data_IF_623724810612
#
_entry.id   IF_623724810612
#
_cell.length_a   1.000
_cell.length_b   1.000
_cell.length_c   1.000
_cell.angle_alpha   90.00
_cell.angle_beta   90.00
_cell.angle_gamma   90.00
#
_symmetry.space_group_name_H-M   'P 1'
#
loop_
_entity.id
_entity.type
_entity.pdbx_description
1 polymer ?
#
# COMPACT_ATOMS: atom_id res chain seq x y z
N UNK A 1 -56.91 -9.44 1.18
CA UNK A 1 -55.83 -8.53 0.47
C UNK A 1 -55.15 -10.70 -0.17
N UNK A 2 -55.65 -10.80 -1.22
CA UNK A 2 -55.56 -12.84 -1.07
C UNK A 2 -54.20 -12.53 -2.43
N UNK A 3 -53.61 -11.13 -3.41
CA UNK A 3 -52.80 -11.51 -4.18
C UNK A 3 -51.20 -11.66 -3.62
N UNK A 4 -50.98 -11.60 -2.57
CA UNK A 4 -49.31 -11.51 -1.97
C UNK A 4 -49.08 -12.90 -1.84
N UNK A 5 -49.83 -14.03 -1.43
CA UNK A 5 -49.87 -15.27 -1.11
C UNK A 5 -49.26 -16.36 -2.74
N UNK A 6 -50.33 -16.27 -3.54
CA UNK A 6 -50.02 -16.55 -4.67
C UNK A 6 -49.37 -16.41 -5.78
N UNK A 7 -48.22 -15.26 -5.19
CA UNK A 7 -46.96 -14.94 -5.76
C UNK A 7 -45.95 -15.87 -5.53
N UNK A 8 -45.90 -16.15 -4.45
CA UNK A 8 -44.80 -16.47 -3.32
C UNK A 8 -44.96 -17.99 -3.64
N UNK A 9 -45.88 -18.65 -3.68
CA UNK A 9 -46.19 -19.90 -4.47
C UNK A 9 -45.88 -20.48 -5.95
N UNK A 10 -46.10 -19.26 -6.73
CA UNK A 10 -45.51 -19.42 -8.17
C UNK A 10 -43.67 -19.39 -8.01
N UNK A 11 -43.25 -18.36 -7.73
CA UNK A 11 -42.11 -17.89 -7.75
C UNK A 11 -41.16 -19.62 -6.67
N UNK A 12 -41.48 -20.00 -5.62
CA UNK A 12 -41.13 -21.06 -5.59
C UNK A 12 -41.48 -22.41 -5.99
N UNK A 13 -42.33 -22.44 -6.84
CA UNK A 13 -42.83 -23.37 -7.53
C UNK A 13 -41.92 -23.49 -8.82
N UNK A 14 -41.16 -22.55 -9.64
CA UNK A 14 -40.37 -21.94 -10.49
C UNK A 14 -39.40 -22.17 -9.93
N UNK A 15 -38.62 -21.61 -9.05
CA UNK A 15 -37.50 -22.16 -8.59
C UNK A 15 -37.17 -23.83 -8.65
N UNK A 16 -38.55 -24.37 -8.35
CA UNK A 16 -38.31 -26.22 -7.61
C UNK A 16 -38.37 -26.64 -8.83
N UNK A 17 -39.00 -26.20 -10.33
CA UNK A 17 -38.78 -26.69 -11.85
C UNK A 17 -37.52 -27.04 -11.96
N UNK A 18 -37.40 -25.25 -12.12
CA UNK A 18 -35.96 -24.83 -12.50
C UNK A 18 -34.58 -25.85 -12.04
N UNK A 19 -34.82 -26.30 -10.53
CA UNK A 19 -34.08 -27.05 -10.12
C UNK A 19 -34.11 -28.59 -10.61
N UNK A 20 -35.35 -28.89 -10.63
CA UNK A 20 -35.83 -30.63 -11.07
C UNK A 20 -35.68 -30.90 -12.41
N UNK A 21 -35.65 -30.20 -13.50
CA UNK A 21 -35.15 -30.11 -14.70
C UNK A 21 -34.33 -29.69 -15.59
N UNK A 22 -33.49 -28.90 -15.33
CA UNK A 22 -32.48 -28.19 -16.10
C UNK A 22 -30.97 -27.75 -15.18
N UNK A 23 -31.03 -27.54 -13.84
CA UNK A 23 -30.25 -26.88 -13.02
C UNK A 23 -29.76 -27.62 -11.89
N UNK A 24 -29.94 -28.78 -11.98
CA UNK A 24 -29.15 -29.96 -10.61
C UNK A 24 -28.42 -29.96 -10.36
N UNK A 25 -27.19 -30.40 -11.59
CA UNK A 25 -25.68 -30.44 -11.63
C UNK A 25 -24.72 -28.90 -11.00
N UNK A 26 -25.09 -27.62 -11.60
CA UNK A 26 -24.53 -25.95 -11.72
C UNK A 26 -24.94 -25.91 -10.32
N UNK A 27 -26.72 -26.15 -10.19
CA UNK A 27 -26.94 -25.67 -8.74
C UNK A 27 -26.29 -26.27 -7.54
N UNK A 28 -26.15 -27.62 -7.46
CA UNK A 28 -25.77 -28.66 -6.43
C UNK A 28 -24.15 -28.25 -6.32
N UNK A 29 -23.28 -28.03 -7.72
CA UNK A 29 -22.25 -27.39 -7.51
C UNK A 29 -21.72 -26.39 -7.25
N UNK A 30 -22.74 -25.19 -7.07
CA UNK A 30 -22.68 -23.65 -6.94
C UNK A 30 -22.57 -23.55 -5.42
N UNK A 31 -24.31 -24.18 -4.94
CA UNK A 31 -24.26 -25.12 -3.26
C UNK A 31 -23.00 -24.94 -2.33
N UNK A 32 -22.40 -26.08 -3.09
CA UNK A 32 -21.19 -26.88 -2.69
C UNK A 32 -20.00 -26.13 -2.51
N UNK A 33 -19.89 -24.95 -3.41
CA UNK A 33 -18.56 -24.11 -3.88
C UNK A 33 -18.77 -23.07 -2.47
N UNK A 34 -20.19 -22.57 -2.07
CA UNK A 34 -20.53 -21.63 -1.45
C UNK A 34 -20.17 -22.12 -0.32
N UNK A 35 -20.87 -23.26 0.04
CA UNK A 35 -20.15 -24.30 1.65
C UNK A 35 -19.05 -24.37 1.67
N UNK A 36 -18.38 -24.98 0.85
CA UNK A 36 -16.69 -24.53 0.68
C UNK A 36 -15.92 -23.11 1.45
N UNK A 37 -16.32 -22.07 0.62
CA UNK A 37 -15.92 -21.10 1.26
C UNK A 37 -16.64 -20.67 1.86
N UNK A 38 -17.60 -21.11 2.65
CA UNK A 38 -18.25 -20.52 4.10
C UNK A 38 -17.05 -21.36 5.38
N UNK A 39 -17.21 -22.47 5.16
CA UNK A 39 -16.22 -23.21 5.70
C UNK A 39 -14.99 -23.15 5.86
N UNK A 40 -14.43 -22.96 5.00
CA UNK A 40 -12.59 -22.16 4.78
C UNK A 40 -12.50 -20.54 5.21
N UNK A 41 -13.60 -19.69 5.06
CA UNK A 41 -13.86 -18.74 5.87
C UNK A 41 -13.63 -18.94 7.89
N UNK A 42 -14.47 -19.62 8.27
CA UNK A 42 -14.83 -19.86 9.43
C UNK A 42 -13.54 -20.10 10.03
N UNK A 43 -12.59 -21.15 9.25
CA UNK A 43 -11.13 -22.14 9.49
C UNK A 43 -10.36 -20.57 9.63
N UNK A 44 -10.54 -20.33 8.30
CA UNK A 44 -9.26 -18.63 8.44
C UNK A 44 -9.53 -18.23 9.85
N UNK A 45 -10.95 -17.77 10.28
CA UNK A 45 -11.56 -16.49 11.22
C UNK A 45 -10.75 -17.59 12.25
N UNK A 46 -10.97 -18.96 12.70
CA UNK A 46 -10.53 -19.08 13.81
C UNK A 46 -8.76 -19.71 14.08
N UNK A 47 -7.90 -19.26 12.45
CA UNK A 47 -6.76 -19.47 12.48
C UNK A 47 -6.15 -18.44 12.47
N UNK A 48 -6.64 -17.40 12.35
CA UNK A 48 -6.79 -15.69 12.21
C UNK A 48 -6.44 -15.50 14.22
N UNK A 49 -5.20 -15.46 14.54
CA UNK A 49 -5.10 -15.19 16.19
C UNK A 49 -5.96 -13.78 16.27
N UNK A 50 -7.06 -13.91 17.50
CA UNK A 50 -7.17 -12.33 17.79
C UNK A 50 -6.46 -11.32 18.80
N UNK A 51 -6.19 -10.66 18.19
CA UNK A 51 -5.51 -9.51 18.91
C UNK A 51 -6.07 -8.63 19.51
N UNK A 52 -6.10 -9.09 20.76
CA UNK A 52 -7.61 -8.29 21.76
C UNK A 52 -6.63 -6.89 22.23
N UNK A 53 -4.81 -6.61 21.59
CA UNK A 53 -4.71 -5.69 22.26
C UNK A 53 -4.88 -3.86 21.11
N UNK A 54 -5.52 -3.50 22.21
CA UNK A 54 -5.50 -1.96 21.58
C UNK A 54 -4.07 -1.08 20.52
N UNK A 55 -4.29 -0.80 19.67
CA UNK A 55 -2.97 -0.51 19.05
C UNK A 55 -2.64 0.86 20.33
N UNK A 56 -1.02 0.85 20.03
CA UNK A 56 -0.78 2.33 20.34
C UNK A 56 -1.03 3.59 20.28
N UNK A 57 -0.99 4.43 20.94
CA UNK A 57 -1.40 5.93 20.63
C UNK A 57 0.23 6.42 20.30
N UNK A 58 0.16 6.77 18.64
CA UNK A 58 1.03 7.39 18.54
C UNK A 58 0.82 8.66 17.96
N UNK A 59 -0.28 9.60 18.03
CA UNK A 59 0.07 10.83 18.03
C UNK A 59 0.94 11.88 19.10
N UNK A 60 1.06 12.80 18.55
CA UNK A 60 2.65 13.48 18.72
C UNK A 60 3.02 14.04 17.72
N UNK A 61 3.94 15.45 18.55
CA UNK A 61 5.53 15.85 17.01
C UNK A 61 6.69 15.24 17.09
N UNK A 62 7.08 14.40 15.63
CA UNK A 62 8.68 14.12 15.42
C UNK A 62 9.37 14.78 14.72
N UNK A 63 10.23 14.55 14.65
CA UNK A 63 11.66 15.53 14.82
C UNK A 63 11.86 16.78 15.07
N UNK A 64 11.98 16.40 16.58
CA UNK A 64 12.10 17.79 17.77
C UNK A 64 13.19 18.41 17.26
N UNK A 65 14.53 17.54 16.76
CA UNK A 65 15.60 18.26 16.23
C UNK A 65 15.76 19.25 15.32
N UNK A 66 14.73 19.29 14.44
CA UNK A 66 14.36 20.19 13.32
C UNK A 66 13.29 21.64 14.03
N UNK A 67 12.89 21.64 15.45
CA UNK A 67 11.87 22.23 15.78
C UNK A 67 13.17 23.65 16.04
N UNK A 68 12.99 24.63 15.45
CA UNK A 68 13.42 25.88 15.46
C UNK A 68 12.11 26.54 16.19
N UNK A 69 12.09 27.01 17.49
CA UNK A 69 11.40 27.90 17.74
C UNK A 69 10.66 29.01 17.54
N UNK A 70 11.71 29.58 16.88
CA UNK A 70 12.06 30.90 16.06
C UNK A 70 11.83 30.51 14.34
N UNK A 71 11.46 29.93 14.16
CA UNK A 71 11.36 29.20 12.63
C UNK A 71 9.91 29.39 12.10
N UNK A 72 9.28 29.98 11.03
CA UNK A 72 7.86 29.56 10.22
C UNK A 72 8.73 28.95 8.84
N UNK A 73 8.35 28.27 8.91
CA UNK A 73 6.94 27.55 9.03
C UNK A 73 6.25 26.64 10.14
N UNK A 74 4.94 26.57 10.82
CA UNK A 74 5.00 25.81 11.76
C UNK A 74 5.30 24.22 11.39
N UNK A 75 4.97 23.29 12.42
CA UNK A 75 4.95 21.99 12.17
C UNK A 75 3.86 21.53 11.15
N UNK A 76 5.13 20.40 10.30
CA UNK A 76 3.69 19.99 9.30
C UNK A 76 2.53 18.68 9.83
N UNK A 77 1.65 19.29 9.55
CA UNK A 77 -0.15 18.58 10.21
C UNK A 77 0.05 17.09 8.93
N UNK A 78 0.39 15.59 9.38
CA UNK A 78 0.00 14.54 9.16
C UNK A 78 -0.98 14.10 9.49
N UNK A 79 -2.20 13.75 9.23
CA UNK A 79 -3.71 13.07 9.21
C UNK A 79 -3.05 11.30 9.10
N UNK A 80 -3.80 10.46 9.51
CA UNK A 80 -3.91 8.93 9.60
C UNK A 80 -5.44 8.92 9.39
N UNK A 81 -6.07 8.39 8.68
CA UNK A 81 -7.02 7.69 8.62
C UNK A 81 -7.09 6.20 8.18
N UNK A 82 -8.46 5.70 8.57
CA UNK A 82 -8.18 4.01 7.83
C UNK A 82 -9.05 2.82 8.80
N UNK A 83 -8.60 2.05 8.93
CA UNK A 83 -8.38 0.73 9.42
C UNK A 83 -7.67 0.34 10.67
N UNK A 84 -7.61 -0.92 10.74
CA UNK A 84 -6.62 -1.40 11.82
C UNK A 84 -5.34 -1.42 11.52
N UNK A 85 -5.24 -1.26 9.97
CA UNK A 85 -3.91 -0.77 9.73
C UNK A 85 -3.34 0.83 9.92
N UNK A 86 -4.21 1.63 9.58
CA UNK A 86 -3.86 3.01 9.74
C UNK A 86 -3.33 3.11 10.98
N UNK A 87 -4.46 2.47 11.73
CA UNK A 87 -4.14 2.16 13.52
C UNK A 87 -2.65 2.33 14.07
N UNK A 88 -2.52 1.28 13.25
CA UNK A 88 -0.73 0.22 14.30
C UNK A 88 -1.89 -1.19 15.06
N UNK A 89 -2.37 -1.42 14.48
CA UNK A 89 -2.71 -2.95 15.40
C UNK A 89 -1.46 -4.09 15.18
N UNK A 90 -0.84 -4.25 15.52
CA UNK A 90 0.02 -5.89 15.49
C UNK A 90 1.32 -5.62 16.08
N UNK A 91 1.50 -3.75 16.11
CA UNK A 91 2.76 -3.64 17.64
C UNK A 91 2.86 -3.50 18.21
N UNK A 92 3.58 -3.24 19.14
CA UNK A 92 3.72 -2.72 20.76
C UNK A 92 4.29 -1.42 21.06
N UNK A 93 5.30 -0.89 20.37
CA UNK A 93 5.31 0.53 20.53
C UNK A 93 5.16 1.83 19.33
N UNK A 94 4.68 2.44 20.32
CA UNK A 94 3.73 3.64 19.22
C UNK A 94 4.49 4.36 18.21
N UNK A 95 6.28 4.09 18.43
CA UNK A 95 7.20 4.20 17.19
C UNK A 95 7.28 3.39 16.25
N UNK A 96 6.61 2.00 16.25
CA UNK A 96 6.37 1.28 15.18
C UNK A 96 4.99 1.16 14.39
N UNK A 97 4.35 2.23 14.81
CA UNK A 97 2.92 2.14 13.76
C UNK A 97 3.60 2.92 12.36
N UNK A 98 2.57 2.66 11.33
CA UNK A 98 2.98 3.24 10.36
C UNK A 98 2.80 4.92 10.31
N UNK A 99 1.53 5.44 11.11
CA UNK A 99 1.51 7.06 11.79
C UNK A 99 2.91 7.41 11.72
N UNK A 100 3.47 6.83 12.84
CA UNK A 100 4.75 7.48 13.59
C UNK A 100 6.07 7.48 12.91
N UNK A 101 6.31 6.04 11.73
CA UNK A 101 7.07 6.23 10.46
C UNK A 101 7.28 6.76 9.66
N UNK A 102 5.58 6.87 9.49
CA UNK A 102 5.49 7.94 8.36
C UNK A 102 6.01 9.95 8.89
N UNK A 103 5.83 10.27 10.01
CA UNK A 103 5.95 11.17 10.44
C UNK A 103 7.21 11.28 10.38
N UNK A 104 8.10 10.34 11.17
CA UNK A 104 9.39 10.65 11.31
C UNK A 104 10.34 10.62 10.13
N UNK A 105 10.22 10.24 8.89
CA UNK A 105 10.13 9.65 7.60
C UNK A 105 10.06 11.10 6.86
N UNK A 106 8.95 11.67 6.94
CA UNK A 106 8.36 12.94 6.83
C UNK A 106 9.19 14.38 7.42
N UNK A 107 9.29 13.65 8.12
CA UNK A 107 10.19 15.14 9.12
C UNK A 107 11.36 15.55 8.87
N UNK A 108 12.07 13.97 8.69
CA UNK A 108 13.92 13.98 8.22
C UNK A 108 13.75 14.80 6.69
N UNK A 109 13.14 14.24 5.94
CA UNK A 109 12.61 14.87 4.44
C UNK A 109 12.47 16.45 4.29
N UNK A 110 11.51 16.71 5.64
CA UNK A 110 11.12 18.19 5.01
C UNK A 110 12.18 19.07 6.13
N UNK A 111 13.10 18.35 6.90
CA UNK A 111 13.76 18.96 7.97
C UNK A 111 12.67 20.06 8.40
N UNK A 112 11.75 19.42 8.77
CA UNK A 112 10.38 20.24 9.51
C UNK A 112 9.87 19.45 10.77
N UNK A 113 9.47 19.96 11.72
CA UNK A 113 8.58 18.88 12.59
C UNK A 113 7.11 18.60 11.97
N UNK A 114 6.67 17.32 12.49
CA UNK A 114 5.68 16.53 12.04
C UNK A 114 4.50 16.60 12.95
N UNK A 115 3.67 16.85 13.49
CA UNK A 115 2.31 16.80 14.12
C UNK A 115 1.94 15.64 13.58
N UNK A 116 1.53 14.32 14.12
CA UNK A 116 0.73 13.52 13.80
C UNK A 116 -0.65 13.56 14.54
N UNK A 117 -1.37 13.16 13.53
CA UNK A 117 -3.18 12.86 14.14
C UNK A 117 -3.19 11.96 13.36
N UNK A 118 -3.88 10.70 14.26
CA UNK A 118 -4.23 9.45 13.87
C UNK A 118 -5.55 9.19 14.67
N UNK A 119 -6.50 8.96 13.48
CA UNK A 119 -8.15 8.66 13.69
C UNK A 119 -8.59 7.65 13.21
N UNK A 120 -7.63 6.73 12.78
CA UNK A 120 -7.52 5.35 12.40
C UNK A 120 -8.40 4.59 13.43
N UNK A 121 -9.49 3.58 12.82
CA UNK A 121 -10.25 2.75 13.71
C UNK A 121 -9.91 1.41 13.58
N UNK A 122 -9.44 0.77 14.21
CA UNK A 122 -9.20 -0.81 14.21
C UNK A 122 -10.59 -1.20 13.95
N UNK A 123 -10.64 -2.15 12.73
CA UNK A 123 -12.14 -2.90 11.95
C UNK A 123 -12.87 -1.54 10.91
N UNK A 124 -12.25 -0.20 11.15
CA UNK A 124 -12.75 0.92 10.06
C UNK A 124 -13.08 -0.04 8.91
N UNK A 125 -14.81 0.69 8.49
CA UNK A 125 -14.58 0.38 6.75
C UNK A 125 -14.32 1.49 5.80
N UNK A 126 -14.70 2.03 4.36
CA UNK A 126 -15.53 3.70 3.93
C UNK A 126 -16.54 3.99 4.60
N UNK A 127 -17.55 2.88 5.06
CA UNK A 127 -18.48 3.80 5.28
C UNK A 127 -18.15 4.65 6.85
N UNK A 128 -17.15 4.40 7.69
CA UNK A 128 -16.73 4.84 8.58
C UNK A 128 -15.70 6.25 8.51
N UNK A 129 -15.31 6.15 7.45
CA UNK A 129 -14.24 7.99 7.30
C UNK A 129 -15.01 9.24 6.94
N UNK A 130 -16.21 9.07 7.07
CA UNK A 130 -16.87 10.26 7.45
C UNK A 130 -16.86 10.57 9.32
N UNK A 131 -16.77 10.09 9.57
CA UNK A 131 -16.77 10.18 11.42
C UNK A 131 -15.28 10.37 11.79
N UNK A 132 -14.35 9.79 10.96
CA UNK A 132 -12.74 10.35 10.76
C UNK A 132 -12.62 11.88 10.35
N UNK A 133 -13.23 11.98 9.43
CA UNK A 133 -12.82 13.70 8.88
C UNK A 133 -13.84 14.01 9.46
N UNK A 134 -14.74 13.98 10.18
CA UNK A 134 -14.72 15.58 11.06
C UNK A 134 -14.12 15.38 12.74
N UNK A 135 -13.25 14.26 12.83
CA UNK A 135 -11.94 14.19 14.06
C UNK A 135 -10.69 15.06 13.26
N UNK A 136 -10.16 14.63 12.05
CA UNK A 136 -9.26 15.13 11.29
C UNK A 136 -9.27 16.42 10.60
N UNK A 137 -10.59 17.27 10.01
CA UNK A 137 -10.18 18.03 9.72
C UNK A 137 -9.89 19.49 10.54
N UNK A 138 -10.33 19.55 11.83
CA UNK A 138 -10.08 20.43 12.89
C UNK A 138 -8.80 21.00 12.79
N UNK A 139 -7.97 19.54 12.34
CA UNK A 139 -6.41 19.70 12.81
C UNK A 139 -5.62 20.59 11.68
N UNK A 140 -6.79 20.41 10.63
CA UNK A 140 -5.91 21.46 9.40
C UNK A 140 -4.38 20.67 8.92
N UNK A 141 -5.07 19.41 8.46
CA UNK A 141 -3.96 18.76 7.70
C UNK A 141 -3.11 18.87 6.66
N UNK A 142 -2.30 19.63 6.53
CA UNK A 142 -1.27 19.46 5.16
C UNK A 142 -1.11 18.33 4.01
N UNK A 143 -1.45 16.90 4.71
CA UNK A 143 -0.91 16.10 4.43
C UNK A 143 -2.14 14.74 4.88
N UNK A 144 -3.11 14.25 4.33
CA UNK A 144 -3.81 12.97 4.93
C UNK A 144 -3.48 11.55 4.44
N UNK A 145 -2.98 10.18 5.04
CA UNK A 145 -2.66 8.90 4.72
C UNK A 145 -3.78 8.39 5.10
N UNK A 146 -4.15 7.65 4.19
CA UNK A 146 -5.62 6.73 4.04
C UNK A 146 -5.44 5.12 3.61
N UNK A 147 -5.60 4.37 4.92
CA UNK A 147 -5.18 3.10 4.82
C UNK A 147 -6.64 2.19 5.12
N UNK A 148 -7.24 1.76 3.91
CA UNK A 148 -8.54 1.24 4.34
C UNK A 148 -8.88 0.05 3.15
N UNK A 149 -9.62 -0.83 3.55
CA UNK A 149 -10.42 -1.66 2.40
C UNK A 149 -10.14 -3.25 2.71
N UNK A 150 -9.53 -3.33 3.95
CA UNK A 150 -9.47 -4.85 3.82
C UNK A 150 -11.10 -5.40 4.57
N UNK A 151 -11.53 -4.45 5.50
CA UNK A 151 -12.70 -4.67 6.20
C UNK A 151 -13.64 -4.32 5.33
N UNK A 152 -13.93 -3.89 4.24
CA UNK A 152 -14.65 -3.83 3.22
C UNK A 152 -14.93 -5.29 2.26
N UNK A 153 -13.44 -6.05 2.04
CA UNK A 153 -13.92 -7.33 1.77
C UNK A 153 -14.11 -8.24 2.48
N UNK A 154 -13.94 -8.01 3.87
CA UNK A 154 -13.81 -8.99 4.78
C UNK A 154 -14.86 -9.25 5.46
N UNK A 155 -15.92 -7.92 5.61
CA UNK A 155 -17.30 -7.75 5.76
C UNK A 155 -18.26 -7.37 4.48
N UNK A 156 -17.96 -7.92 3.61
CA UNK A 156 -18.64 -7.88 2.28
C UNK A 156 -19.66 -6.68 1.94
N UNK A 157 -19.33 -5.48 2.24
CA UNK A 157 -18.83 -4.35 1.43
C UNK A 157 -19.72 -4.18 0.34
N UNK A 158 -20.72 -3.48 0.07
CA UNK A 158 -20.37 -3.25 -1.68
C UNK A 158 -19.51 -2.63 -2.03
N UNK A 159 -18.70 -2.86 -3.42
CA UNK A 159 -17.41 -2.44 -3.29
C UNK A 159 -17.65 -0.67 -4.14
N UNK A 160 -19.08 -0.90 -5.13
CA UNK A 160 -19.18 0.45 -5.48
C UNK A 160 -19.23 1.82 -4.60
N UNK A 161 -19.95 1.20 -3.20
CA UNK A 161 -20.24 2.35 -1.92
C UNK A 161 -19.28 2.37 -1.69
N UNK A 162 -18.37 1.38 -1.23
CA UNK A 162 -17.16 1.52 -0.05
C UNK A 162 -16.05 2.70 -1.34
N UNK A 163 -16.16 2.47 -2.66
CA UNK A 163 -14.70 3.15 -3.27
C UNK A 163 -15.77 4.64 -3.23
N UNK A 164 -17.43 4.41 -3.66
CA UNK A 164 -17.63 6.49 -3.41
C UNK A 164 -17.64 6.83 -2.17
N UNK A 165 -17.64 6.03 -0.75
CA UNK A 165 -17.23 6.95 0.07
C UNK A 165 -15.38 7.22 0.37
N UNK A 166 -14.98 6.35 0.06
CA UNK A 166 -13.60 6.86 -0.27
C UNK A 166 -12.97 7.87 -1.06
N UNK A 167 -14.01 7.68 -2.39
CA UNK A 167 -13.66 8.83 -2.94
C UNK A 167 -14.31 10.61 -2.54
N UNK A 168 -15.56 10.05 -1.89
CA UNK A 168 -16.14 11.38 -0.98
C UNK A 168 -14.87 11.75 -0.20
N UNK A 169 -14.50 11.28 0.96
CA UNK A 169 -13.44 11.27 2.11
C UNK A 169 -12.00 12.11 1.26
N UNK A 170 -11.61 11.20 0.03
CA UNK A 170 -10.49 12.14 -0.21
C UNK A 170 -10.62 13.79 -0.96
N UNK A 171 -12.21 13.37 -1.75
CA UNK A 171 -12.25 14.86 -2.16
C UNK A 171 -12.73 16.09 -1.13
N UNK A 172 -13.42 15.71 -0.08
CA UNK A 172 -13.53 16.56 1.47
C UNK A 172 -12.29 16.90 1.80
N UNK A 173 -10.93 16.10 1.81
CA UNK A 173 -9.82 16.56 2.37
C UNK A 173 -8.79 17.60 1.23
N UNK A 174 -9.41 17.18 0.17
CA UNK A 174 -8.78 18.29 -1.73
C UNK A 174 -9.04 19.32 -1.13
N UNK A 175 -10.72 19.77 -0.50
CA UNK A 175 -11.30 20.63 -0.51
C UNK A 175 -11.02 21.85 0.37
N UNK A 176 -10.43 21.06 1.71
CA UNK A 176 -9.66 22.16 2.42
C UNK A 176 -8.09 21.82 2.40
N UNK A 177 -7.40 21.59 1.45
CA UNK A 177 -6.32 22.20 0.72
C UNK A 177 -5.34 20.89 1.56
N UNK A 178 -5.75 20.25 2.00
CA UNK A 178 -4.97 18.86 2.31
C UNK A 178 -4.35 17.87 1.15
N UNK A 179 -3.12 17.58 0.94
CA UNK A 179 -2.62 16.34 0.54
C UNK A 179 -3.30 15.37 0.43
N UNK A 180 -3.61 14.16 -0.59
CA UNK A 180 -4.10 12.82 0.30
C UNK A 180 -3.50 11.84 -0.86
N UNK A 181 -3.34 10.55 0.60
CA UNK A 181 -2.60 9.37 -0.41
C UNK A 181 -2.72 8.56 0.33
N UNK A 182 -3.73 8.00 -0.25
CA UNK A 182 -4.08 6.49 -0.37
C UNK A 182 -3.43 5.17 -0.50
N UNK A 183 -3.12 4.72 0.66
CA UNK A 183 -2.73 2.90 0.57
C UNK A 183 -3.98 1.72 0.26
N UNK A 184 -4.28 1.55 -1.04
CA UNK A 184 -5.11 0.53 -1.51
C UNK A 184 -5.08 -0.65 -0.97
N UNK A 185 -6.35 -1.27 -0.73
CA UNK A 185 -6.94 -2.69 -0.27
C UNK A 185 -5.27 -4.10 -0.50
N UNK A 186 -5.30 -3.92 0.80
CA UNK A 186 -4.09 -4.93 0.46
C UNK A 186 -4.71 -6.43 -0.58
N UNK A 187 -3.08 -7.41 -0.99
CA UNK A 187 -4.11 -8.41 -1.27
C UNK A 187 -4.26 -9.71 -0.12
N UNK A 188 -5.66 -9.50 -0.10
CA UNK A 188 -6.14 -10.70 1.44
C UNK A 188 -5.54 -11.94 1.20
N UNK A 189 -5.57 -12.91 -0.46
CA UNK A 189 -4.51 -13.73 -0.41
C UNK A 189 -3.55 -13.79 -0.37
N UNK A 190 -2.68 -13.56 0.21
CA UNK A 190 -1.40 -13.39 0.63
C UNK A 190 -1.26 -14.01 2.34
N UNK A 191 -2.90 -13.93 3.14
CA UNK A 191 -3.25 -14.00 4.19
C UNK A 191 -3.23 -16.23 4.03
N UNK A 192 -1.71 -15.90 4.58
CA UNK A 192 -0.89 -17.65 5.09
C UNK A 192 -2.70 -18.47 5.27
N UNK A 193 -3.36 -18.43 6.52
CA UNK A 193 -4.36 -18.81 6.83
C UNK A 193 -5.74 -19.19 5.73
N UNK A 194 -5.90 -18.13 5.04
CA UNK A 194 -6.24 -18.62 4.17
C UNK A 194 -5.80 -19.44 2.59
N UNK A 195 -6.90 -20.46 2.16
CA UNK A 195 -6.72 -21.79 1.83
C UNK A 195 -7.56 -21.54 0.60
N UNK A 196 -6.81 -22.25 -1.06
CA UNK A 196 -7.46 -22.34 -1.72
C UNK A 196 -9.07 -23.09 -1.72
N UNK A 197 -9.92 -22.79 -2.34
CA UNK A 197 -10.37 -21.54 -2.92
C UNK A 197 -11.02 -20.11 -2.74
N UNK A 198 -10.57 -20.08 -1.31
CA UNK A 198 -11.24 -18.91 -0.80
C UNK A 198 -10.14 -17.97 -1.14
N UNK A 199 -8.85 -18.20 -1.04
CA UNK A 199 -7.78 -17.64 -1.51
C UNK A 199 -7.81 -16.49 -3.05
N UNK A 200 -8.57 -17.37 -3.65
CA UNK A 200 -8.34 -16.92 -5.11
C UNK A 200 -9.57 -15.83 -5.11
N UNK A 201 -10.21 -16.19 -4.53
CA UNK A 201 -11.71 -15.39 -4.23
C UNK A 201 -11.48 -13.79 -3.68
N UNK A 202 -10.35 -14.19 -2.41
CA UNK A 202 -10.40 -12.98 -1.84
C UNK A 202 -9.21 -12.18 -2.36
N UNK A 203 -8.10 -12.63 -2.93
CA UNK A 203 -7.34 -11.84 -4.13
C UNK A 203 -8.29 -11.13 -4.96
N UNK A 204 -9.10 -12.09 -5.73
CA UNK A 204 -9.54 -11.24 -7.05
C UNK A 204 -10.28 -10.18 -6.46
N UNK A 205 -11.48 -9.99 -5.32
CA UNK A 205 -12.12 -9.43 -4.92
C UNK A 205 -11.20 -7.36 -3.99
N UNK A 206 -10.41 -8.12 -3.88
CA UNK A 206 -8.75 -7.28 -3.29
C UNK A 206 -8.38 -6.41 -4.04
N UNK A 207 -8.39 -6.77 -5.09
CA UNK A 207 -7.24 -6.11 -6.54
C UNK A 207 -8.52 -5.61 -7.28
N UNK A 208 -9.79 -5.98 -7.59
CA UNK A 208 -10.96 -5.41 -7.76
C UNK A 208 -11.18 -4.20 -7.15
N UNK A 209 -11.13 -3.83 -5.71
CA UNK A 209 -11.55 -3.34 -5.06
C UNK A 209 -10.07 -2.04 -5.22
N UNK A 210 -9.13 -2.59 -4.92
CA UNK A 210 -7.83 -1.52 -5.59
C UNK A 210 -7.71 -1.20 -6.70
N UNK A 211 -8.21 -1.44 -7.54
CA UNK A 211 -8.49 -1.05 -8.88
C UNK A 211 -9.37 0.46 -8.75
N UNK A 212 -10.45 -0.12 -8.64
CA UNK A 212 -11.48 0.66 -8.61
C UNK A 212 -11.55 1.96 -7.67
N UNK A 213 -10.97 1.99 -6.53
CA UNK A 213 -10.23 2.83 -5.11
C UNK A 213 -9.32 3.85 -5.60
N UNK A 214 -7.93 3.01 -6.89
CA UNK A 214 -7.54 3.96 -7.76
C UNK A 214 -8.21 4.67 -8.26
N UNK A 215 -8.63 4.77 -9.28
CA UNK A 215 -10.10 5.28 -10.32
C UNK A 215 -9.96 6.47 -9.67
N UNK A 216 -11.07 6.48 -8.13
CA UNK A 216 -11.93 6.98 -7.45
C UNK A 216 -10.90 8.64 -6.98
N UNK A 217 -9.84 7.61 -6.08
CA UNK A 217 -8.95 8.50 -5.46
C UNK A 217 -7.80 9.44 -6.34
N UNK A 218 -7.85 9.07 -7.68
CA UNK A 218 -7.06 9.95 -8.85
C UNK A 218 -7.91 10.97 -9.27
N UNK A 219 -9.23 10.55 -9.59
CA UNK A 219 -10.41 11.52 -9.97
C UNK A 219 -10.80 12.62 -8.80
N UNK A 220 -10.40 11.93 -7.70
CA UNK A 220 -10.79 12.84 -6.72
C UNK A 220 -9.63 13.77 -6.14
N UNK A 221 -8.55 13.63 -6.97
CA UNK A 221 -7.21 14.69 -7.14
C UNK A 221 -6.26 14.29 -6.06
N UNK A 222 -6.84 12.98 -5.21
CA UNK A 222 -5.66 12.10 -4.46
C UNK A 222 -4.37 11.64 -5.53
N UNK A 223 -3.66 10.62 -4.65
CA UNK A 223 -2.59 9.84 -4.64
C UNK A 223 -2.55 8.63 -4.59
N UNK A 224 -2.99 7.25 -5.23
CA UNK A 224 -2.78 5.91 -4.43
C UNK A 224 -0.99 5.31 -4.82
N UNK A 225 -0.96 4.40 -3.52
CA UNK A 225 0.01 3.71 -3.73
C UNK A 225 -0.81 2.08 -3.40
N UNK A 226 -0.22 1.61 -4.82
CA UNK A 226 -0.41 0.12 -4.19
C UNK A 226 0.25 -0.57 -3.35
N UNK A 227 -0.75 -0.79 -1.78
CA UNK A 227 -0.27 -1.81 -0.77
C UNK A 227 -0.41 -3.50 -1.41
N UNK A 228 -0.89 -3.50 -2.80
CA UNK A 228 -1.01 -4.61 -2.94
C UNK A 228 -0.40 -5.89 -2.86
N UNK A 229 -0.55 -6.58 -1.82
CA UNK A 229 0.33 -7.56 -1.05
C UNK A 229 1.47 -6.62 0.11
N UNK A 230 1.48 -6.55 0.75
CA UNK A 230 1.97 -5.32 1.67
C UNK A 230 3.79 -5.90 1.12
N UNK A 231 4.12 -6.93 1.43
CA UNK A 231 5.05 -7.52 0.52
C UNK A 231 4.91 -8.39 -0.30
N UNK A 232 5.38 -8.69 -1.62
CA UNK A 232 5.02 -9.60 -2.91
C UNK A 232 5.32 -10.90 -2.61
N UNK A 233 6.18 -11.93 -3.14
CA UNK A 233 7.10 -13.05 -2.74
C UNK A 233 7.46 -13.21 -1.83
N UNK A 234 7.65 -11.76 -1.32
CA UNK A 234 8.82 -11.59 0.19
C UNK A 234 7.85 -11.85 1.32
N UNK A 235 6.78 -11.64 1.86
CA UNK A 235 5.39 -11.51 2.67
C UNK A 235 5.09 -13.04 2.93
N UNK A 236 4.63 -13.48 1.59
CA UNK A 236 4.20 -15.02 1.44
C UNK A 236 5.66 -15.84 1.65
N UNK A 237 6.85 -15.61 1.98
CA UNK A 237 7.92 -16.38 2.15
C UNK A 237 8.71 -15.80 3.21
N UNK A 238 7.98 -14.80 4.14
CA UNK A 238 8.43 -14.05 4.94
C UNK A 238 7.22 -14.52 6.42
N UNK A 239 6.99 -15.14 6.95
CA UNK A 239 6.06 -15.28 8.19
C UNK A 239 6.08 -14.35 9.64
N UNK A 240 7.35 -13.71 9.50
CA UNK A 240 7.89 -12.61 10.84
C UNK A 240 7.64 -10.88 10.01
N UNK A 241 6.49 -11.41 8.96
CA UNK A 241 6.32 -9.84 8.61
C UNK A 241 5.05 -9.80 9.41
N UNK A 242 4.07 -10.87 9.62
CA UNK A 242 2.81 -10.68 10.32
C UNK A 242 3.14 -10.68 11.75
N UNK A 243 1.76 -9.77 12.61
CA UNK A 243 1.91 -9.98 13.46
C UNK A 243 1.56 -11.58 14.32
N UNK A 244 1.32 -11.58 15.47
CA UNK A 244 1.28 -12.76 16.04
C UNK A 244 -0.39 -13.51 15.92
N UNK A 245 -0.95 -12.77 15.19
CA UNK A 245 -2.30 -13.30 14.48
C UNK A 245 -2.70 -13.18 13.40
N UNK A 246 -1.27 -13.47 12.26
CA UNK A 246 -1.30 -14.00 11.07
C UNK A 246 -1.59 -13.12 10.02
N UNK A 247 -2.33 -12.10 10.35
CA UNK A 247 -2.98 -11.30 9.80
C UNK A 247 -2.48 -9.95 9.46
N UNK A 248 -2.21 -9.09 10.85
CA UNK A 248 -1.52 -7.81 11.07
C UNK A 248 -0.38 -7.50 10.53
N UNK A 249 0.05 -6.46 9.82
CA UNK A 249 1.50 -6.60 9.69
C UNK A 249 2.26 -6.23 11.21
N UNK A 250 3.52 -6.96 11.07
CA UNK A 250 4.35 -6.89 11.84
C UNK A 250 5.08 -5.56 12.44
N UNK A 251 5.76 -5.25 13.43
CA UNK A 251 6.86 -3.80 13.25
C UNK A 251 7.44 -3.98 12.02
N UNK A 252 8.34 -5.01 11.78
CA UNK A 252 8.81 -4.89 10.38
C UNK A 252 8.14 -4.45 8.74
N UNK A 253 6.42 -5.57 8.99
CA UNK A 253 5.56 -5.59 7.79
C UNK A 253 5.31 -3.79 7.60
N UNK A 254 5.13 -3.22 9.00
CA UNK A 254 4.80 -1.61 8.97
C UNK A 254 5.97 -0.58 8.53
N UNK A 255 6.78 -1.07 8.87
CA UNK A 255 8.14 -0.20 8.50
C UNK A 255 8.31 -0.38 6.34
N UNK A 256 8.17 -1.22 6.51
CA UNK A 256 7.98 -1.59 4.89
C UNK A 256 7.18 -0.99 3.96
N UNK A 257 5.64 -1.39 4.49
CA UNK A 257 5.05 0.05 4.16
C UNK A 257 4.97 1.34 3.76
N UNK A 258 5.71 1.46 5.19
CA UNK A 258 5.75 3.12 5.57
C UNK A 258 6.49 3.42 4.31
N UNK A 259 7.67 2.80 4.06
CA UNK A 259 8.45 3.01 2.97
C UNK A 259 8.40 3.05 1.66
N UNK A 260 7.38 2.25 1.80
CA UNK A 260 6.57 2.27 0.06
C UNK A 260 5.59 3.58 0.21
N UNK A 261 5.27 4.32 1.18
CA UNK A 261 4.37 5.50 1.03
C UNK A 261 4.97 6.83 0.89
N UNK A 262 5.68 6.64 2.14
CA UNK A 262 6.99 7.87 2.17
C UNK A 262 7.16 8.69 0.83
N UNK A 263 7.82 8.51 -0.09
CA UNK A 263 7.66 8.89 -1.79
C UNK A 263 6.79 9.58 -1.91
N UNK A 264 5.76 8.87 -2.24
CA UNK A 264 4.44 9.66 -2.67
C UNK A 264 3.93 10.70 -1.52
N UNK A 265 3.95 10.58 0.03
CA UNK A 265 3.88 11.38 0.66
C UNK A 265 4.94 12.72 0.51
N UNK A 266 5.90 12.35 0.44
CA UNK A 266 7.03 13.70 0.16
C UNK A 266 6.35 14.41 -1.54
N UNK A 267 6.44 13.49 -2.33
CA UNK A 267 6.17 14.13 -3.65
C UNK A 267 4.66 14.56 -3.74
N UNK A 268 3.92 14.49 -3.13
CA UNK A 268 2.27 14.97 -2.65
C UNK A 268 2.68 16.64 -2.32
N UNK A 269 3.57 16.58 -1.24
CA UNK A 269 3.99 18.02 -0.45
C UNK A 269 5.06 18.89 -1.85
N UNK A 270 5.44 18.38 -2.50
CA UNK A 270 6.41 18.90 -3.38
C UNK A 270 8.08 19.32 -2.64
N UNK A 271 8.14 18.12 -1.86
CA UNK A 271 9.78 18.03 -1.07
C UNK A 271 10.22 17.02 -1.91
N UNK A 272 10.25 16.40 -2.90
CA UNK A 272 11.74 16.27 -3.95
C UNK A 272 12.08 17.39 -5.02
N UNK A 273 13.31 17.23 -4.74
CA UNK A 273 13.71 18.58 -6.21
C UNK A 273 13.15 17.75 -7.56
N UNK A 274 12.88 18.79 -8.03
CA UNK A 274 12.18 18.83 -9.06
C UNK A 274 13.66 18.24 -10.44
N UNK A 275 14.17 17.05 -10.08
CA UNK A 275 15.22 16.63 -11.04
C UNK A 275 14.54 16.98 -12.64
N UNK A 276 15.16 17.97 -13.52
CA UNK A 276 14.72 17.99 -14.84
C UNK A 276 14.18 16.85 -14.94
N UNK A 277 13.35 16.78 -15.45
CA UNK A 277 12.12 15.87 -16.66
C UNK A 277 13.32 15.20 -17.19
N UNK A 278 14.05 14.24 -17.45
CA UNK A 278 15.10 13.52 -17.94
C UNK A 278 14.31 13.45 -19.58
N UNK A 279 14.94 13.77 -20.09
CA UNK A 279 14.43 13.90 -21.46
C UNK A 279 14.67 12.52 -22.35
N UNK A 280 15.08 11.25 -21.64
CA UNK A 280 14.54 10.24 -21.49
C UNK A 280 13.86 9.25 -20.78
N UNK A 281 12.78 8.56 -21.23
CA UNK A 281 11.83 7.62 -20.54
C UNK A 281 12.44 7.19 -19.05
N UNK A 282 11.95 7.60 -18.09
CA UNK A 282 12.88 7.44 -16.84
C UNK A 282 12.08 6.15 -16.58
N UNK A 283 13.14 4.05 -16.31
CA UNK A 283 12.88 3.30 -16.37
C UNK A 283 11.49 3.23 -15.50
N UNK A 284 10.61 2.66 -15.70
CA UNK A 284 9.26 2.37 -14.74
C UNK A 284 8.26 3.41 -14.52
N UNK A 285 8.62 4.52 -15.17
CA UNK A 285 7.01 5.60 -15.90
C UNK A 285 6.71 5.31 -16.55
N UNK A 286 5.43 5.64 -16.94
CA UNK A 286 4.40 5.40 -17.94
C UNK A 286 3.08 5.92 -17.37
N UNK A 287 2.78 6.77 -18.32
CA UNK A 287 1.56 7.54 -18.73
C UNK A 287 0.37 6.53 -19.58
N UNK A 288 -0.93 6.32 -18.66
CA UNK A 288 -1.43 5.63 -19.25
C UNK A 288 -2.90 6.41 -18.87
N UNK A 289 -4.19 5.59 -19.58
CA UNK A 289 -5.47 5.61 -19.17
C UNK A 289 -6.02 5.37 -17.71
N UNK A 290 -6.25 6.26 -16.72
CA UNK A 290 -6.60 6.10 -15.45
C UNK A 290 -6.82 4.72 -15.07
N UNK A 291 -8.17 3.81 -15.86
CA UNK A 291 -8.67 2.70 -15.35
C UNK A 291 -7.30 1.78 -15.73
N UNK A 292 -6.29 1.72 -16.94
CA UNK A 292 -5.51 1.07 -17.08
C UNK A 292 -3.91 0.94 -16.15
N UNK A 293 -3.72 2.08 -15.49
CA UNK A 293 -2.98 2.52 -14.89
C UNK A 293 -3.29 1.54 -13.11
N UNK A 294 -4.69 1.43 -13.04
CA UNK A 294 -5.28 1.08 -11.99
C UNK A 294 -4.93 -0.35 -11.97
N UNK A 295 -5.48 -0.78 -13.18
CA UNK A 295 -5.74 -2.43 -13.38
C UNK A 295 -3.79 -2.65 -13.16
N UNK A 296 -2.83 -2.17 -13.91
CA UNK A 296 -1.35 -2.22 -13.95
C UNK A 296 -1.06 -2.10 -12.55
N UNK A 297 -1.73 -1.37 -11.37
CA UNK A 297 -1.41 -1.10 -10.37
C UNK A 297 -1.93 -1.62 -9.19
N UNK A 298 -3.21 -2.20 -9.55
CA UNK A 298 -4.01 -3.32 -8.42
C UNK A 298 -3.08 -4.97 -8.69
N UNK A 299 -2.45 -5.30 -9.41
CA UNK A 299 -1.41 -6.19 -9.56
C UNK A 299 -0.29 -6.20 -9.18
N UNK A 300 0.39 -4.57 -9.40
CA UNK A 300 2.08 -4.54 -8.47
C UNK A 300 2.08 -3.99 -7.72
N UNK A 301 2.85 -4.43 -6.18
CA UNK A 301 3.10 -3.69 -5.44
C UNK A 301 3.79 -2.63 -5.49
N UNK A 302 3.96 -1.47 -4.53
CA UNK A 302 4.43 -0.36 -4.23
C UNK A 302 4.66 0.44 -5.85
N UNK A 303 3.72 0.64 -6.34
CA UNK A 303 3.22 1.27 -7.71
C UNK A 303 2.11 2.00 -7.18
N UNK A 304 3.13 3.74 -7.65
CA UNK A 304 2.18 4.81 -7.51
C UNK A 304 1.47 5.00 -8.94
N UNK A 305 0.04 5.78 -8.19
CA UNK A 305 -1.04 6.20 -9.37
C UNK A 305 -1.43 7.26 -8.80
N UNK A 306 -0.61 8.50 -9.95
CA UNK A 306 -1.11 10.22 -9.56
C UNK A 306 -1.91 10.67 -10.84
N UNK A 307 -2.91 11.78 -11.28
CA UNK A 307 -3.18 11.99 -12.31
C UNK A 307 -1.95 13.03 -13.05
N UNK A 308 -2.08 13.19 -13.95
CA UNK A 308 -1.11 13.87 -15.01
C UNK A 308 -2.14 14.68 -15.52
N UNK A 309 -1.81 16.17 -15.52
CA UNK A 309 -2.39 16.97 -16.87
C UNK A 309 -1.64 17.03 -17.78
N UNK A 310 -1.76 16.41 -19.00
CA UNK A 310 -1.20 16.16 -20.47
C UNK A 310 -2.07 17.50 -20.93
N UNK A 311 -1.61 18.11 -22.26
CA UNK A 311 -2.05 19.41 -22.65
C UNK A 311 -3.33 18.72 -23.28
N UNK A 312 -4.35 19.62 -22.83
CA UNK A 312 -5.90 18.95 -23.44
C UNK A 312 -6.37 17.73 -22.89
N UNK A 313 -6.20 16.72 -21.98
CA UNK A 313 -6.20 15.77 -21.38
C UNK A 313 -6.46 15.85 -19.92
N UNK A 314 -8.09 16.18 -19.51
CA UNK A 314 -7.90 16.31 -17.56
C UNK A 314 -7.85 15.18 -17.21
N UNK A 315 -8.35 15.01 -15.74
CA UNK A 315 -8.01 13.84 -15.03
C UNK A 315 -8.22 12.30 -15.60
N UNK A 316 -8.22 12.16 -17.01
CA UNK A 316 -8.33 10.50 -18.13
C UNK A 316 -7.22 10.11 -17.93
N UNK A 317 -5.93 10.42 -17.70
CA UNK A 317 -4.43 10.07 -17.65
C UNK A 317 -4.14 10.05 -16.21
N UNK A 318 -3.24 8.97 -15.85
CA UNK A 318 -2.46 8.58 -14.65
C UNK A 318 -1.10 8.27 -15.34
N UNK A 319 -0.18 9.05 -14.23
CA UNK A 319 1.22 8.50 -14.28
C UNK A 319 1.55 7.47 -13.24
N UNK A 320 1.32 5.98 -14.18
CA UNK A 320 2.23 4.89 -13.15
C UNK A 320 3.51 5.07 -12.85
N UNK A 321 4.07 5.28 -11.00
CA UNK A 321 5.27 4.42 -11.28
C UNK A 321 5.98 3.73 -10.55
N UNK A 322 6.88 2.97 -11.04
CA UNK A 322 7.51 1.90 -10.50
C UNK A 322 8.88 2.59 -9.38
N UNK A 323 8.38 2.75 -7.86
CA UNK A 323 10.04 3.00 -7.31
C UNK A 323 10.64 1.77 -7.24
N UNK A 324 11.93 1.43 -7.66
CA UNK A 324 12.34 0.17 -7.72
C UNK A 324 12.92 0.11 -6.37
N UNK A 325 12.69 -1.00 -5.11
CA UNK A 325 13.49 -0.69 -4.39
C UNK A 325 14.97 -1.24 -4.46
N UNK A 326 15.93 -0.19 -3.43
CA UNK A 326 17.19 -0.13 -3.11
C UNK A 326 17.05 -1.08 -2.02
N UNK A 327 17.07 -2.46 -2.22
CA UNK A 327 17.42 -3.38 -1.27
C UNK A 327 18.22 -3.30 -0.21
N UNK A 328 17.66 -3.23 1.69
CA UNK A 328 18.76 -3.27 2.36
C UNK A 328 19.75 -3.93 2.45
N UNK A 329 20.85 -3.64 2.55
CA UNK A 329 22.46 -3.99 2.36
C UNK A 329 22.73 -5.37 3.16
N UNK A 330 22.30 -6.76 2.44
CA UNK A 330 22.06 -8.03 3.31
C UNK A 330 21.52 -9.36 2.29
N UNK A 331 20.92 -8.89 1.47
CA UNK A 331 20.59 -10.05 0.35
C UNK A 331 21.15 -10.19 -0.84
N UNK A 332 22.51 -10.36 -0.87
CA UNK A 332 23.13 -10.56 -1.93
C UNK A 332 23.32 -12.08 -2.69
N UNK A 333 21.72 -12.22 -3.03
CA UNK A 333 21.57 -13.12 -4.06
C UNK A 333 22.82 -12.75 -5.52
N UNK A 334 23.63 -13.76 -5.45
CA UNK A 334 24.46 -13.95 -6.64
C UNK A 334 24.09 -13.64 -7.93
N UNK A 335 23.96 -12.64 -8.67
CA UNK A 335 23.86 -13.29 -9.83
C UNK A 335 24.72 -11.88 -11.13
N UNK A 336 25.84 -12.89 -11.30
CA UNK A 336 26.03 -13.04 -12.80
C UNK A 336 26.84 -11.78 -13.34
N UNK A 337 28.14 -11.36 -12.80
CA UNK A 337 29.12 -10.47 -13.46
C UNK A 337 29.78 -11.59 -14.47
N UNK A 338 29.29 -11.56 -15.65
CA UNK A 338 30.09 -12.55 -16.47
C UNK A 338 31.52 -12.07 -16.49
N UNK A 339 32.60 -12.61 -16.28
CA UNK A 339 33.63 -12.69 -16.46
C UNK A 339 34.13 -12.66 -18.07
N UNK A 340 34.47 -11.68 -18.43
CA UNK A 340 35.27 -11.68 -19.41
C UNK A 340 36.35 -12.28 -19.48
N UNK A 341 36.94 -13.42 -20.52
CA UNK A 341 38.19 -14.36 -20.75
C UNK A 341 39.05 -13.06 -20.69
N UNK A 342 40.16 -12.89 -19.70
CA UNK A 342 41.34 -11.90 -20.01
C UNK A 342 42.43 -12.76 -20.80
N UNK A 343 43.00 -11.99 -22.29
CA UNK A 343 43.87 -12.53 -23.22
C UNK A 343 44.90 -12.57 -22.67
N UNK A 344 45.44 -13.52 -22.19
CA UNK A 344 47.06 -13.72 -21.79
C UNK A 344 47.88 -12.72 -23.20
N UNK A 345 48.98 -12.21 -22.51
CA UNK A 345 49.79 -11.56 -23.57
C UNK A 345 51.05 -12.20 -23.16
N UNK A 346 51.94 -12.47 -23.68
CA UNK A 346 53.54 -13.25 -23.58
C UNK A 346 54.36 -12.39 -22.49
N UNK A 347 55.56 -13.09 -22.26
CA UNK A 347 56.13 -12.54 -21.11
C UNK A 347 57.25 -11.78 -21.91
N UNK A 348 57.71 -10.49 -21.25
CA UNK A 348 58.95 -9.78 -21.60
C UNK A 348 60.12 -10.58 -21.06
N UNK A 349 60.89 -10.21 -21.70
CA UNK A 349 62.87 -11.12 -20.95
C UNK A 349 62.94 -9.89 -20.48
N UNK A 350 64.03 -10.10 -19.10
CA UNK A 350 64.43 -9.34 -18.05
C UNK A 350 65.44 -8.52 -18.32
N UNK A 351 65.99 -7.49 -17.43
CA UNK A 351 67.46 -6.91 -17.39
C UNK A 351 67.78 -6.84 -16.11
N UNK A 352 68.96 -6.85 -15.93
CA UNK A 352 69.85 -6.94 -15.16
C UNK A 352 70.44 -5.99 -14.02
N UNK A 353 70.44 -6.60 -12.75
CA UNK A 353 71.24 -5.08 -11.47
C UNK A 353 72.28 -4.44 -12.59
N UNK A 354 72.23 -3.26 -11.25
CA UNK A 354 73.62 -2.62 -11.00
C UNK A 354 73.45 -1.50 -10.13
N UNK A 355 74.75 -1.81 -9.20
CA UNK A 355 75.02 -1.37 -7.92
C UNK A 355 75.68 -0.32 -7.63
N UNK A 356 75.54 0.64 -6.67
CA UNK A 356 76.56 1.67 -6.37
C UNK A 356 77.53 2.53 -7.15
N UNK A 357 77.39 3.90 -6.52
CA UNK A 357 79.08 4.59 -5.91
C UNK A 357 78.23 6.23 -5.03
N UNK A 358 78.51 5.78 -3.73
CA UNK A 358 80.18 6.82 -3.33
C UNK A 358 80.04 8.00 -3.90
N UNK A 359 80.89 8.93 -3.03
CA UNK A 359 80.84 9.14 -1.89
C UNK A 359 81.25 10.58 -1.55
N UNK A 360 81.61 11.07 -0.17
CA UNK A 360 82.31 11.90 0.57
C UNK A 360 81.83 13.71 -0.59
N UNK A 361 82.02 14.81 0.60
CA UNK A 361 82.16 14.91 1.88
C UNK A 361 82.65 16.69 1.81
N UNK A 362 81.82 16.75 3.24
CA UNK A 362 81.90 18.85 4.20
C UNK A 362 81.74 19.75 3.13
N UNK A 363 80.88 20.46 3.82
CA UNK A 363 80.19 21.76 3.21
C UNK A 363 78.39 21.48 2.60
#
# INVERSE_FOLDING_TARGET
MPGAQTSRARVARRIATAAAYGGGGLGLLGVGLVGLLLTESKLAIQAIGALETVPPKADGTYGEAFADRAADPPPLVLAVLGDSTGAGLGVARARETPGALLAAGLASVAERPVRLVNVARSGGRSADLSGQLEQALPHHPDIAVIMIGANDVTRHSPAQLAVRQLGEAVAALRANGCQVVVGTCPDLGTIKPVRPPLRWVARRLSRQLAAAQTIAVVEAGGRTVSLGSLLGPEFAARPEMFAADRYHPSAQGYATASMAVLPSVCAALGLWPEEERPSAPVPGETVLPVAVAAAAAAGREGTEVAAVEAEGAGHRWALLRRRLRIGLPGSGGAAGARLHPVQEAPPTPGNTSASSHAGAGDA
#
